data_IF_444248692897
#
_entry.id   IF_444248692897
#
_cell.length_a   1.000
_cell.length_b   1.000
_cell.length_c   1.000
_cell.angle_alpha   90.00
_cell.angle_beta   90.00
_cell.angle_gamma   90.00
#
_symmetry.space_group_name_H-M   'P 1'
#
loop_
_entity.id
_entity.type
_entity.pdbx_description
1 polymer ?
#
# COMPACT_ATOMS: atom_id res chain seq x y z
N UNK A 1 105.28 -43.71 -15.39
CA UNK A 1 103.63 -43.40 -15.18
C UNK A 1 103.71 -42.72 -16.60
N UNK A 2 102.79 -43.56 -17.04
CA UNK A 2 102.61 -43.15 -18.88
C UNK A 2 101.56 -41.88 -19.31
N UNK A 3 102.17 -40.85 -19.50
CA UNK A 3 101.96 -39.61 -19.77
C UNK A 3 100.85 -39.48 -20.52
N UNK A 4 100.34 -40.41 -21.56
CA UNK A 4 99.62 -40.47 -22.74
C UNK A 4 98.45 -40.75 -21.82
N UNK A 5 98.29 -41.76 -20.54
CA UNK A 5 97.25 -42.51 -20.24
C UNK A 5 97.01 -41.26 -19.43
N UNK A 6 97.52 -40.41 -18.62
CA UNK A 6 97.06 -38.88 -17.78
C UNK A 6 95.92 -38.18 -18.88
N UNK A 7 96.74 -37.76 -19.26
CA UNK A 7 96.50 -37.05 -20.58
C UNK A 7 94.56 -37.55 -21.57
N UNK A 8 94.74 -38.53 -21.54
CA UNK A 8 93.08 -39.02 -22.28
C UNK A 8 92.71 -39.23 -21.09
N UNK A 9 92.59 -39.61 -19.43
CA UNK A 9 91.94 -39.56 -18.79
C UNK A 9 91.32 -38.28 -18.25
N UNK A 10 92.43 -37.20 -18.39
CA UNK A 10 91.89 -35.83 -18.42
C UNK A 10 90.37 -35.51 -19.55
N UNK A 11 91.07 -35.44 -20.76
CA UNK A 11 90.40 -35.34 -21.92
C UNK A 11 88.65 -36.10 -21.70
N UNK A 12 88.43 -37.04 -20.99
CA UNK A 12 87.05 -37.88 -21.19
C UNK A 12 86.58 -37.24 -19.86
N UNK A 13 87.18 -37.19 -18.89
CA UNK A 13 86.60 -36.57 -17.88
C UNK A 13 86.14 -34.73 -17.74
N UNK A 14 86.98 -33.74 -18.73
CA UNK A 14 86.79 -33.00 -19.23
C UNK A 14 85.34 -32.77 -19.58
N UNK A 15 84.91 -33.38 -20.92
CA UNK A 15 84.19 -33.72 -21.75
C UNK A 15 83.24 -34.22 -20.91
N UNK A 16 83.12 -34.94 -19.92
CA UNK A 16 81.81 -35.59 -19.13
C UNK A 16 81.48 -34.54 -18.01
N UNK A 17 82.59 -33.58 -17.53
CA UNK A 17 82.24 -31.84 -16.51
C UNK A 17 81.44 -31.53 -17.76
N UNK A 18 81.68 -30.73 -18.70
CA UNK A 18 81.37 -30.00 -19.76
C UNK A 18 79.95 -30.66 -19.69
N UNK A 19 79.89 -32.04 -20.12
CA UNK A 19 78.16 -32.03 -20.60
C UNK A 19 77.23 -31.85 -19.00
N UNK A 20 77.82 -32.21 -17.96
CA UNK A 20 77.38 -32.12 -16.58
C UNK A 20 76.74 -30.71 -16.68
N UNK A 21 78.03 -29.50 -16.96
CA UNK A 21 77.88 -28.60 -16.46
C UNK A 21 76.51 -27.83 -17.93
N UNK A 22 76.44 -27.88 -18.88
CA UNK A 22 75.17 -27.93 -19.58
C UNK A 22 73.80 -28.38 -19.31
N UNK A 23 73.55 -29.84 -19.05
CA UNK A 23 72.77 -30.57 -18.21
C UNK A 23 72.24 -29.40 -16.91
N UNK A 24 72.79 -29.22 -16.31
CA UNK A 24 72.99 -28.52 -14.82
C UNK A 24 72.63 -26.88 -14.78
N UNK A 25 73.05 -26.13 -16.13
CA UNK A 25 72.50 -25.05 -16.41
C UNK A 25 70.99 -25.09 -17.09
N UNK A 26 71.03 -26.36 -17.85
CA UNK A 26 69.23 -26.12 -18.73
C UNK A 26 68.48 -26.76 -17.31
N UNK A 27 68.86 -27.70 -16.63
CA UNK A 27 67.63 -27.34 -15.63
C UNK A 27 67.81 -26.59 -14.91
N UNK A 28 68.73 -25.79 -14.06
CA UNK A 28 68.77 -24.72 -13.12
C UNK A 28 67.83 -23.46 -13.67
N UNK A 29 68.30 -23.19 -15.38
CA UNK A 29 66.98 -22.55 -15.87
C UNK A 29 65.53 -22.78 -15.91
N UNK A 30 65.13 -23.87 -16.13
CA UNK A 30 63.82 -24.29 -16.04
C UNK A 30 63.21 -24.38 -14.80
N UNK A 31 64.04 -24.89 -13.78
CA UNK A 31 63.53 -24.34 -11.64
C UNK A 31 63.28 -23.01 -11.86
N UNK A 32 64.38 -22.24 -12.16
CA UNK A 32 64.20 -21.07 -12.13
C UNK A 32 62.99 -20.12 -12.70
N UNK A 33 62.67 -20.40 -14.24
CA UNK A 33 61.82 -19.92 -14.37
C UNK A 33 60.30 -20.25 -13.89
N UNK A 34 60.17 -21.52 -13.24
CA UNK A 34 59.31 -22.34 -12.63
C UNK A 34 58.72 -21.33 -11.38
N UNK A 35 59.98 -21.36 -10.51
CA UNK A 35 59.52 -20.99 -9.33
C UNK A 35 59.51 -19.31 -9.29
N UNK A 36 60.12 -18.67 -10.42
CA UNK A 36 58.87 -17.19 -10.78
C UNK A 36 57.79 -17.37 -11.45
N UNK A 37 57.51 -17.85 -12.07
CA UNK A 37 55.83 -18.16 -12.27
C UNK A 37 55.23 -18.26 -10.96
N UNK A 38 55.82 -19.24 -10.41
CA UNK A 38 54.99 -19.75 -8.88
C UNK A 38 54.87 -18.50 -8.15
N UNK A 39 56.15 -17.39 -8.13
CA UNK A 39 55.99 -16.78 -7.29
C UNK A 39 55.13 -15.19 -7.46
N UNK A 40 54.90 -15.49 -8.70
CA UNK A 40 54.08 -14.52 -9.45
C UNK A 40 51.94 -14.60 -9.43
N UNK A 41 52.16 -16.19 -9.29
CA UNK A 41 50.57 -16.55 -8.98
C UNK A 41 50.73 -16.69 -7.18
N UNK A 42 51.34 -16.45 -6.38
CA UNK A 42 51.35 -16.42 -5.34
C UNK A 42 50.99 -15.11 -4.98
N UNK A 43 51.28 -14.49 -5.52
CA UNK A 43 51.40 -12.73 -5.36
C UNK A 43 50.25 -12.45 -5.78
N UNK A 44 49.82 -12.96 -6.88
CA UNK A 44 48.05 -12.39 -7.28
C UNK A 44 47.07 -13.43 -6.63
N UNK A 45 47.64 -14.86 -6.05
CA UNK A 45 46.37 -14.80 -5.47
C UNK A 45 46.19 -14.27 -3.77
N UNK A 46 47.43 -13.65 -3.34
CA UNK A 46 47.44 -12.80 -2.38
C UNK A 46 46.61 -11.46 -2.50
N UNK A 47 47.12 -10.80 -3.69
CA UNK A 47 46.18 -9.83 -4.35
C UNK A 47 44.39 -9.98 -4.16
N UNK A 48 44.20 -11.15 -5.17
CA UNK A 48 42.88 -11.51 -5.32
C UNK A 48 42.26 -11.31 -3.98
N UNK A 49 42.76 -12.41 -2.81
CA UNK A 49 41.97 -12.62 -1.24
C UNK A 49 42.31 -11.12 -0.61
N UNK A 50 42.91 -10.23 -0.72
CA UNK A 50 43.17 -8.92 -0.36
C UNK A 50 41.48 -7.87 -0.63
N UNK A 51 41.31 -8.39 -1.99
CA UNK A 51 39.97 -7.57 -2.79
C UNK A 51 38.88 -7.92 -2.55
N UNK A 52 39.22 -9.98 -2.11
CA UNK A 52 37.49 -10.24 -1.70
C UNK A 52 37.31 -10.16 -0.23
N UNK A 53 38.73 -9.77 0.49
CA UNK A 53 38.06 -9.04 1.91
C UNK A 53 37.72 -7.58 2.22
N UNK A 54 38.25 -6.78 0.68
CA UNK A 54 38.19 -6.04 0.74
C UNK A 54 36.11 -5.52 0.34
N UNK A 55 36.17 -6.27 -0.83
CA UNK A 55 34.33 -6.69 -1.07
C UNK A 55 33.67 -7.12 -0.25
N UNK A 56 34.14 -7.94 0.83
CA UNK A 56 33.07 -8.52 2.04
C UNK A 56 32.88 -7.32 2.86
N UNK A 57 33.86 -6.66 3.56
CA UNK A 57 34.00 -5.72 4.12
C UNK A 57 32.75 -4.74 3.87
N UNK A 58 32.68 -4.38 2.03
CA UNK A 58 31.80 -3.05 1.76
C UNK A 58 30.54 -3.66 1.76
N UNK A 59 30.62 -5.20 1.46
CA UNK A 59 29.22 -5.84 1.33
C UNK A 59 28.65 -5.49 2.80
N UNK A 60 29.23 -5.86 3.78
CA UNK A 60 28.68 -5.58 5.57
C UNK A 60 28.20 -4.14 6.05
N UNK A 61 29.22 -3.44 4.99
CA UNK A 61 28.47 -2.38 5.17
C UNK A 61 27.32 -1.50 4.44
N UNK A 62 27.24 -2.40 3.20
CA UNK A 62 26.12 -2.01 2.18
C UNK A 62 24.84 -2.56 3.44
N UNK A 63 25.12 -3.95 3.69
CA UNK A 63 23.99 -4.31 5.09
C UNK A 63 23.48 -3.88 5.61
N UNK A 64 24.46 -3.14 6.54
CA UNK A 64 24.09 -2.22 7.49
C UNK A 64 23.56 -1.04 7.13
N UNK A 65 24.11 -0.48 6.47
CA UNK A 65 23.10 0.89 5.86
C UNK A 65 21.66 0.75 5.43
N UNK A 66 21.43 -0.18 3.98
CA UNK A 66 19.89 -1.47 3.94
C UNK A 66 18.99 -1.38 5.23
N UNK A 67 20.01 -1.96 6.11
CA UNK A 67 19.15 -2.34 7.66
C UNK A 67 18.84 -1.08 8.61
N UNK A 68 19.84 0.21 8.35
CA UNK A 68 19.39 1.38 8.83
C UNK A 68 18.31 1.91 8.23
N UNK A 69 18.07 2.17 6.70
CA UNK A 69 17.39 2.57 6.18
C UNK A 69 15.80 2.03 6.41
N UNK A 70 15.65 0.59 6.07
CA UNK A 70 14.58 -0.27 6.46
C UNK A 70 13.92 0.08 7.73
N UNK A 71 14.90 0.03 8.75
CA UNK A 71 14.38 0.44 10.48
C UNK A 71 14.29 2.32 10.38
N UNK A 72 14.37 2.81 9.38
CA UNK A 72 14.17 4.63 9.68
C UNK A 72 12.58 4.75 8.90
N UNK A 73 12.40 3.95 8.00
CA UNK A 73 11.27 4.10 6.81
C UNK A 73 9.89 3.45 7.61
N UNK A 74 10.51 2.02 8.63
CA UNK A 74 9.50 1.49 9.15
C UNK A 74 9.28 2.75 10.77
N UNK A 75 10.25 3.36 11.14
CA UNK A 75 9.82 4.44 12.27
C UNK A 75 9.14 5.61 10.83
N UNK A 76 9.03 5.74 9.89
CA UNK A 76 8.34 6.30 9.90
C UNK A 76 6.59 5.92 9.33
N UNK A 77 6.86 5.11 8.67
CA UNK A 77 5.40 4.69 8.87
C UNK A 77 4.31 4.14 9.66
N UNK A 78 5.08 3.91 11.03
CA UNK A 78 4.87 3.52 12.25
C UNK A 78 3.83 5.11 12.94
N UNK A 79 5.05 6.20 12.84
CA UNK A 79 4.19 7.50 12.67
C UNK A 79 3.15 8.05 12.11
N UNK A 80 3.55 7.79 11.14
CA UNK A 80 2.19 8.03 9.88
C UNK A 80 0.93 7.48 10.28
N UNK A 81 0.97 6.06 10.60
CA UNK A 81 0.10 5.01 11.23
C UNK A 81 -1.16 5.81 12.01
N UNK A 82 -0.20 6.37 13.41
CA UNK A 82 -0.62 7.11 14.70
C UNK A 82 -1.11 8.26 14.39
N UNK A 83 -0.71 8.96 13.32
CA UNK A 83 -1.07 10.02 13.13
C UNK A 83 -2.79 10.24 12.24
N UNK A 84 -2.66 9.20 11.38
CA UNK A 84 -3.78 8.77 10.84
C UNK A 84 -4.77 8.03 11.75
N UNK A 85 -4.47 7.59 12.99
CA UNK A 85 -5.65 6.93 13.88
C UNK A 85 -5.73 8.29 15.28
N UNK A 86 -4.85 9.32 14.90
CA UNK A 86 -5.45 10.43 15.82
C UNK A 86 -6.25 11.30 14.82
N UNK A 87 -6.33 11.57 13.69
CA UNK A 87 -7.27 12.15 12.89
C UNK A 87 -8.83 11.49 12.38
N UNK A 88 -8.34 9.99 12.73
CA UNK A 88 -9.72 9.29 12.75
C UNK A 88 -10.35 9.43 13.80
N UNK A 89 -9.86 9.33 15.24
CA UNK A 89 -10.40 9.17 16.54
C UNK A 89 -11.68 10.75 16.04
N UNK A 90 -10.26 11.78 16.00
CA UNK A 90 -10.84 13.14 16.06
C UNK A 90 -12.43 13.85 15.23
N UNK A 91 -12.03 13.03 13.91
CA UNK A 91 -13.36 12.95 12.97
C UNK A 91 -14.89 12.12 13.62
N UNK A 92 -14.15 11.32 14.28
CA UNK A 92 -15.18 10.29 14.98
C UNK A 92 -16.17 11.16 16.27
N UNK A 93 -15.29 11.88 17.02
CA UNK A 93 -15.50 12.90 18.15
C UNK A 93 -16.49 14.13 17.44
N UNK A 94 -15.93 14.73 16.25
CA UNK A 94 -16.52 15.64 15.70
C UNK A 94 -17.92 14.94 15.63
N UNK A 95 -18.08 13.68 14.85
CA UNK A 95 -19.49 13.58 14.39
C UNK A 95 -20.57 13.12 15.95
N UNK A 96 -19.94 12.57 16.45
CA UNK A 96 -20.72 11.92 17.99
C UNK A 96 -21.26 13.84 18.21
N UNK A 97 -19.96 14.40 18.36
CA UNK A 97 -20.65 15.93 18.84
C UNK A 97 -21.95 16.67 17.87
N UNK A 98 -21.74 16.86 16.46
CA UNK A 98 -22.52 16.54 15.47
C UNK A 98 -23.85 16.48 15.77
N UNK A 99 -23.95 14.51 15.75
CA UNK A 99 -25.03 13.71 16.55
C UNK A 99 -26.04 13.95 17.11
N UNK A 100 -25.09 14.82 18.76
CA UNK A 100 -25.91 15.24 19.98
C UNK A 100 -26.17 16.22 19.97
N UNK A 101 -25.79 17.09 18.81
CA UNK A 101 -26.42 18.45 18.45
C UNK A 101 -27.66 18.29 17.63
N UNK A 102 -27.87 17.59 16.88
CA UNK A 102 -28.80 17.22 15.83
C UNK A 102 -30.05 16.54 16.70
N UNK A 103 -29.67 15.43 17.99
CA UNK A 103 -30.56 15.04 18.54
C UNK A 103 -31.64 16.14 19.47
N UNK A 104 -30.66 17.08 19.99
CA UNK A 104 -30.70 18.31 21.03
C UNK A 104 -31.63 19.08 20.25
N UNK A 105 -31.78 19.87 18.72
CA UNK A 105 -32.20 20.42 17.99
C UNK A 105 -33.29 19.68 17.67
N UNK A 106 -33.70 18.32 17.42
CA UNK A 106 -34.87 17.63 17.59
C UNK A 106 -36.00 17.66 18.49
N UNK A 107 -35.82 17.20 19.71
CA UNK A 107 -36.33 17.71 21.12
C UNK A 107 -36.30 18.78 20.88
N UNK A 108 -36.00 19.72 20.90
CA UNK A 108 -36.42 20.97 20.88
C UNK A 108 -37.38 21.65 20.00
N UNK A 109 -37.26 20.52 18.65
CA UNK A 109 -38.67 20.97 17.94
C UNK A 109 -39.80 19.93 18.09
N UNK A 110 -39.80 18.94 18.87
CA UNK A 110 -40.77 18.08 19.78
C UNK A 110 -41.78 19.09 20.56
N UNK A 111 -40.63 20.06 21.64
CA UNK A 111 -41.53 20.74 22.68
C UNK A 111 -42.07 21.56 22.08
N UNK A 112 -41.88 22.18 20.52
CA UNK A 112 -42.44 23.30 20.68
C UNK A 112 -43.29 23.00 19.60
N UNK A 113 -43.63 21.67 18.92
CA UNK A 113 -44.31 21.57 17.92
C UNK A 113 -45.50 20.99 19.27
N UNK A 114 -45.37 20.66 20.65
CA UNK A 114 -46.33 20.27 21.56
C UNK A 114 -46.97 21.56 21.43
N UNK A 115 -46.17 22.63 22.45
CA UNK A 115 -46.79 23.88 22.29
C UNK A 115 -47.72 24.88 21.36
N UNK A 116 -46.93 24.53 20.26
CA UNK A 116 -47.92 24.99 19.39
C UNK A 116 -49.23 24.56 19.27
N UNK A 117 -49.44 23.19 19.51
CA UNK A 117 -50.54 22.14 19.42
C UNK A 117 -51.45 22.89 20.29
N UNK A 118 -50.55 23.09 21.86
CA UNK A 118 -51.98 23.87 23.10
C UNK A 118 -52.24 24.69 22.37
N UNK A 119 -51.85 25.74 21.83
CA UNK A 119 -51.91 27.32 21.73
C UNK A 119 -53.25 26.95 20.91
N UNK A 120 -53.22 25.79 19.54
CA UNK A 120 -53.87 25.82 19.10
C UNK A 120 -55.19 25.44 19.25
N UNK A 121 -54.91 24.66 20.16
CA UNK A 121 -56.22 23.92 20.99
C UNK A 121 -56.74 25.12 21.62
N UNK A 122 -56.12 25.51 22.56
CA UNK A 122 -56.76 27.12 23.38
C UNK A 122 -57.22 28.28 22.27
N UNK A 123 -56.57 28.27 21.24
CA UNK A 123 -57.47 29.24 20.40
C UNK A 123 -58.82 28.67 20.18
N UNK A 124 -58.57 27.65 19.75
CA UNK A 124 -60.34 26.48 19.24
C UNK A 124 -61.21 26.70 20.10
N UNK A 125 -60.56 26.66 21.36
CA UNK A 125 -61.60 26.73 22.47
C UNK A 125 -62.02 28.22 22.40
N UNK A 126 -61.20 29.09 22.45
CA UNK A 126 -61.66 30.01 22.15
C UNK A 126 -62.59 30.99 21.20
N UNK A 127 -62.57 29.98 20.46
CA UNK A 127 -63.29 30.02 18.56
C UNK A 127 -65.05 30.12 19.32
N UNK A 128 -64.88 28.93 19.94
CA UNK A 128 -66.57 28.33 20.37
C UNK A 128 -67.34 28.78 21.72
N UNK A 129 -66.28 30.15 21.85
CA UNK A 129 -66.74 30.77 23.31
C UNK A 129 -67.58 32.50 23.33
N UNK A 130 -67.16 33.04 21.94
CA UNK A 130 -67.74 34.28 21.97
C UNK A 130 -67.94 34.87 20.44
N UNK A 131 -68.95 36.15 21.11
CA UNK A 131 -69.21 36.75 19.72
C UNK A 131 -68.62 37.79 18.68
N UNK A 132 -68.69 38.13 17.75
CA UNK A 132 -68.80 39.03 16.54
C UNK A 132 -67.45 40.02 16.61
N UNK A 133 -66.51 40.49 17.68
CA UNK A 133 -66.08 41.50 18.42
C UNK A 133 -64.52 41.13 17.95
N UNK A 134 -64.33 39.91 17.81
CA UNK A 134 -63.20 38.82 17.54
C UNK A 134 -62.26 38.80 16.33
N UNK A 135 -63.34 38.76 15.26
CA UNK A 135 -63.01 38.85 14.09
C UNK A 135 -61.50 39.14 13.62
N UNK A 136 -60.89 40.33 14.13
CA UNK A 136 -59.82 41.17 13.51
C UNK A 136 -58.75 40.46 14.47
N UNK A 137 -58.95 40.02 15.57
CA UNK A 137 -57.45 40.09 16.51
C UNK A 137 -57.54 38.23 16.22
N UNK A 138 -58.63 37.54 15.55
CA UNK A 138 -58.58 36.29 14.75
C UNK A 138 -57.74 36.26 13.65
N UNK A 139 -58.22 37.46 12.79
CA UNK A 139 -57.35 37.14 11.38
C UNK A 139 -55.77 37.34 11.53
N UNK A 140 -55.58 38.36 12.40
CA UNK A 140 -53.86 38.48 12.86
C UNK A 140 -53.24 37.29 13.87
N UNK A 141 -54.18 36.70 14.90
CA UNK A 141 -53.40 35.55 15.12
C UNK A 141 -53.68 34.17 14.39
N UNK A 142 -54.14 34.21 13.29
CA UNK A 142 -54.25 32.77 11.94
C UNK A 142 -53.06 33.31 11.10
N UNK A 143 -52.99 34.20 10.26
CA UNK A 143 -51.73 34.75 9.97
C UNK A 143 -50.62 34.84 10.64
N UNK A 144 -50.12 34.78 12.14
CA UNK A 144 -49.10 34.33 12.77
C UNK A 144 -49.00 32.98 13.02
N UNK A 145 -50.07 32.47 13.13
CA UNK A 145 -49.92 30.73 13.56
C UNK A 145 -49.53 30.19 12.09
N UNK A 146 -50.07 31.21 10.68
CA UNK A 146 -49.73 30.17 9.34
C UNK A 146 -47.83 30.66 9.20
N UNK A 147 -47.23 31.75 9.57
CA UNK A 147 -46.26 32.27 9.23
C UNK A 147 -45.06 30.96 10.48
N UNK A 148 -45.50 30.88 11.77
CA UNK A 148 -45.18 30.36 12.63
C UNK A 148 -44.50 28.39 11.84
N UNK A 149 -45.81 27.97 11.42
CA UNK A 149 -46.03 26.70 10.43
C UNK A 149 -44.88 26.63 9.57
N UNK A 150 -45.03 28.02 8.59
CA UNK A 150 -44.14 28.07 7.18
C UNK A 150 -42.78 28.14 7.92
N UNK A 151 -42.48 28.59 8.90
CA UNK A 151 -41.26 28.53 9.82
C UNK A 151 -40.79 27.17 10.17
N UNK A 152 -41.36 26.54 10.74
CA UNK A 152 -40.63 24.99 10.86
C UNK A 152 -41.13 24.43 10.15
N UNK A 153 -41.67 24.62 9.18
CA UNK A 153 -41.85 23.52 7.55
C UNK A 153 -40.12 23.36 7.25
N UNK A 154 -40.00 24.89 7.30
CA UNK A 154 -38.31 25.18 6.34
C UNK A 154 -37.66 24.65 7.37
N UNK A 155 -37.62 24.61 8.66
CA UNK A 155 -36.41 23.95 9.86
C UNK A 155 -36.42 22.74 9.75
N UNK A 156 -37.73 22.07 9.32
CA UNK A 156 -38.14 20.18 9.26
C UNK A 156 -36.72 20.25 7.75
N UNK A 157 -37.22 20.88 6.99
CA UNK A 157 -36.68 20.33 5.79
C UNK A 157 -34.76 20.65 5.68
N UNK A 158 -34.89 21.55 6.41
CA UNK A 158 -33.16 21.55 6.42
C UNK A 158 -32.51 20.40 7.64
N UNK A 159 -33.33 19.93 8.25
CA UNK A 159 -33.15 18.66 9.12
C UNK A 159 -32.59 17.52 8.31
N UNK A 160 -34.15 17.12 7.37
CA UNK A 160 -34.29 16.15 6.52
C UNK A 160 -32.91 16.08 5.46
N UNK A 161 -32.75 17.26 4.98
CA UNK A 161 -31.59 17.43 4.00
C UNK A 161 -30.01 17.36 4.54
N UNK A 162 -30.11 17.47 6.40
CA UNK A 162 -28.92 17.28 7.01
C UNK A 162 -28.94 15.47 7.30
N UNK A 163 -29.94 15.26 7.31
CA UNK A 163 -30.11 13.61 7.56
C UNK A 163 -29.94 12.98 6.65
N UNK A 164 -30.02 13.40 5.41
CA UNK A 164 -30.07 12.69 4.16
C UNK A 164 -28.27 12.41 3.58
N UNK A 165 -27.55 14.02 3.71
CA UNK A 165 -26.17 14.13 3.89
C UNK A 165 -25.54 13.11 4.85
N UNK A 166 -25.90 12.91 5.83
CA UNK A 166 -25.03 12.17 6.42
C UNK A 166 -25.17 10.44 6.21
N UNK A 167 -26.47 9.95 6.05
CA UNK A 167 -26.85 8.44 5.62
C UNK A 167 -25.88 8.27 4.72
N UNK A 168 -26.19 9.33 3.81
CA UNK A 168 -25.08 9.54 1.95
C UNK A 168 -23.81 9.21 2.27
N UNK A 169 -22.68 10.01 3.46
CA UNK A 169 -21.52 10.16 3.84
C UNK A 169 -21.44 8.60 4.65
N UNK A 170 -22.27 8.30 5.83
CA UNK A 170 -22.01 6.89 6.54
C UNK A 170 -22.03 5.92 5.17
N UNK A 171 -22.94 5.79 4.32
CA UNK A 171 -23.16 4.79 3.68
C UNK A 171 -21.66 4.53 2.64
N UNK A 172 -21.13 5.87 2.26
CA UNK A 172 -20.20 6.22 1.62
C UNK A 172 -18.83 5.46 2.31
N UNK A 173 -18.55 5.73 3.28
CA UNK A 173 -17.70 4.85 4.09
C UNK A 173 -17.23 3.78 4.61
N UNK A 174 -18.89 3.37 4.74
CA UNK A 174 -19.12 1.89 4.24
C UNK A 174 -18.51 0.97 3.50
N UNK A 175 -18.94 1.77 2.33
CA UNK A 175 -18.45 1.34 1.11
C UNK A 175 -16.76 1.02 1.01
N UNK A 176 -16.11 2.36 1.41
CA UNK A 176 -14.63 2.49 0.95
C UNK A 176 -14.12 1.52 1.68
N UNK A 177 -14.87 1.45 2.98
CA UNK A 177 -14.15 0.30 3.81
C UNK A 177 -14.17 -1.47 2.88
N UNK A 178 -15.26 -1.94 2.95
CA UNK A 178 -15.44 -2.92 2.27
C UNK A 178 -14.64 -3.32 0.80
N UNK A 179 -14.40 -2.12 -0.07
CA UNK A 179 -13.45 -1.87 -0.88
C UNK A 179 -12.09 -2.15 -0.25
N UNK A 180 -11.74 -1.67 0.16
CA UNK A 180 -10.18 -1.82 1.56
C UNK A 180 -10.05 -3.38 1.55
N UNK A 181 -10.97 -3.43 1.86
CA UNK A 181 -10.98 -5.23 2.65
C UNK A 181 -10.64 -6.27 1.58
N UNK A 182 -11.63 -5.91 0.51
CA UNK A 182 -11.60 -6.52 -1.15
C UNK A 182 -10.27 -6.41 -1.63
N UNK A 183 -9.96 -5.30 -1.70
CA UNK A 183 -8.38 -4.84 -2.08
C UNK A 183 -7.14 -5.75 -1.53
N UNK A 184 -7.53 -5.73 -0.02
CA UNK A 184 -6.31 -6.39 0.84
C UNK A 184 -6.68 -7.91 0.43
N UNK A 185 -7.52 -8.69 0.49
CA UNK A 185 -7.57 -10.08 -0.10
C UNK A 185 -7.36 -10.15 -1.96
N UNK A 186 -7.50 -9.27 -2.49
CA UNK A 186 -6.73 -9.39 -3.85
C UNK A 186 -5.21 -9.47 -4.06
N UNK A 187 -4.39 -8.54 -2.63
CA UNK A 187 -3.36 -8.46 -3.07
C UNK A 187 -2.78 -9.66 -2.10
N UNK A 188 -3.21 -10.52 -1.38
CA UNK A 188 -2.96 -11.91 -1.00
C UNK A 188 -2.70 -12.60 -1.77
N UNK A 189 -3.95 -12.76 -2.89
CA UNK A 189 -3.69 -14.19 -3.92
C UNK A 189 -2.63 -13.59 -4.61
N UNK A 190 -1.33 -13.08 -5.04
CA UNK A 190 -0.60 -12.29 -5.45
C UNK A 190 -0.75 -12.86 -7.24
N UNK A 191 -1.76 -12.75 -7.49
CA UNK A 191 -1.93 -12.60 -9.02
C UNK A 191 -2.10 -11.44 -10.07
N UNK A 192 -1.43 -11.79 -10.83
CA UNK A 192 -1.63 -10.44 -12.13
C UNK A 192 -2.46 -11.23 -13.05
N UNK A 193 -3.94 -10.07 -12.86
CA UNK A 193 -4.59 -10.28 -13.81
C UNK A 193 -4.26 -9.77 -15.31
N UNK A 194 -3.39 -9.09 -15.89
CA UNK A 194 -2.92 -8.47 -16.76
C UNK A 194 -1.97 -9.39 -17.51
N UNK A 195 -1.50 -10.89 -16.94
CA UNK A 195 -0.38 -11.73 -17.28
C UNK A 195 -1.13 -13.27 -17.57
N UNK A 196 -1.85 -13.55 -18.13
CA UNK A 196 -1.98 -14.81 -18.49
C UNK A 196 -1.43 -16.11 -18.96
N UNK A 197 -0.42 -15.89 -17.24
CA UNK A 197 0.40 -17.13 -17.32
C UNK A 197 0.24 -18.33 -16.99
N UNK A 198 -0.62 -18.56 -15.63
CA UNK A 198 -1.07 -19.59 -14.88
C UNK A 198 -2.04 -20.66 -15.42
N UNK A 199 -1.29 -21.73 -15.84
CA UNK A 199 -2.13 -22.81 -16.56
C UNK A 199 -2.51 -23.94 -15.71
N UNK A 200 -2.13 -24.10 -14.49
CA UNK A 200 -2.06 -24.92 -13.36
C UNK A 200 -3.45 -24.82 -12.83
N UNK A 201 -4.01 -25.50 -12.29
CA UNK A 201 -5.22 -25.91 -11.32
C UNK A 201 -5.65 -25.11 -10.28
N UNK A 202 -4.51 -25.02 -9.94
CA UNK A 202 -3.87 -23.70 -8.62
C UNK A 202 -4.27 -22.28 -9.08
N UNK A 203 -3.42 -22.36 -10.00
CA UNK A 203 -3.46 -20.80 -10.43
C UNK A 203 -4.83 -20.39 -10.95
N UNK A 204 -5.02 -20.90 -12.11
CA UNK A 204 -6.32 -20.89 -12.70
C UNK A 204 -7.39 -20.73 -11.53
N UNK A 205 -8.04 -21.15 -10.06
CA UNK A 205 -8.03 -20.98 -9.12
C UNK A 205 -8.22 -19.28 -8.65
N UNK A 206 -7.14 -19.18 -7.93
CA UNK A 206 -6.89 -17.66 -7.56
C UNK A 206 -6.97 -16.76 -9.04
N UNK A 207 -6.68 -16.83 -10.21
CA UNK A 207 -7.49 -15.67 -11.01
C UNK A 207 -8.60 -15.81 -11.02
N UNK A 208 -9.35 -16.69 -10.97
CA UNK A 208 -10.87 -16.71 -11.21
C UNK A 208 -11.40 -15.81 -9.52
N UNK A 209 -10.78 -16.42 -8.42
CA UNK A 209 -11.25 -15.70 -7.07
C UNK A 209 -11.14 -13.98 -7.48
N UNK A 210 -9.69 -13.70 -8.05
CA UNK A 210 -8.73 -12.43 -7.93
C UNK A 210 -9.72 -11.71 -9.44
N UNK A 211 -10.37 -12.20 -9.83
CA UNK A 211 -11.33 -11.49 -10.89
C UNK A 211 -12.92 -11.35 -10.36
N UNK A 212 -13.75 -12.39 -9.55
CA UNK A 212 -14.65 -11.86 -8.23
C UNK A 212 -14.52 -11.22 -7.78
N UNK A 213 -13.24 -11.07 -7.34
CA UNK A 213 -13.18 -9.64 -6.25
C UNK A 213 -13.08 -8.35 -7.07
N UNK A 214 -12.47 -8.53 -7.93
CA UNK A 214 -12.61 -7.00 -9.18
C UNK A 214 -13.80 -6.53 -9.28
N UNK A 215 -14.65 -7.61 -9.72
CA UNK A 215 -15.50 -7.61 -10.22
C UNK A 215 -16.83 -7.05 -9.02
N UNK A 216 -16.75 -7.42 -7.52
CA UNK A 216 -17.59 -6.98 -6.29
C UNK A 216 -16.61 -5.72 -5.80
N UNK A 217 -15.50 -5.32 -6.05
CA UNK A 217 -15.25 -3.66 -5.93
C UNK A 217 -15.77 -2.88 -6.98
N UNK A 218 -15.62 -3.20 -8.64
CA UNK A 218 -16.60 -2.59 -9.12
C UNK A 218 -18.03 -2.05 -8.98
N UNK A 219 -18.57 -3.43 -8.62
CA UNK A 219 -20.22 -3.22 -8.78
C UNK A 219 -20.62 -1.87 -7.12
N UNK A 220 -19.55 -2.24 -5.51
CA UNK A 220 -19.59 -1.48 -5.08
C UNK A 220 -19.01 -0.16 -5.18
N UNK A 221 -18.32 -0.37 -5.46
CA UNK A 221 -17.92 1.49 -6.16
C UNK A 221 -18.88 2.06 -7.00
N UNK A 222 -19.56 1.33 -8.05
CA UNK A 222 -20.46 1.90 -8.60
C UNK A 222 -21.46 2.64 -8.23
N UNK A 223 -22.02 1.69 -7.01
CA UNK A 223 -23.42 1.50 -6.17
C UNK A 223 -23.17 2.81 -5.70
N UNK A 224 -22.30 2.70 -4.98
CA UNK A 224 -22.42 3.97 -3.87
C UNK A 224 -21.46 5.60 -4.45
N UNK A 225 -21.85 5.50 -5.75
CA UNK A 225 -20.49 6.57 -6.01
C UNK A 225 -18.93 6.94 -5.89
N UNK A 226 -18.52 6.10 -4.91
CA UNK A 226 -17.11 5.96 -4.73
C UNK A 226 -16.11 5.84 -5.97
N UNK A 227 -16.73 5.31 -7.35
CA UNK A 227 -16.19 4.51 -7.92
C UNK A 227 -14.32 5.33 -8.82
N UNK A 228 -14.53 6.72 -8.56
CA UNK A 228 -13.33 7.99 -9.19
C UNK A 228 -12.15 7.61 -8.27
N UNK A 229 -12.07 7.00 -6.84
CA UNK A 229 -10.78 7.09 -6.47
C UNK A 229 -10.34 5.29 -6.47
N UNK A 230 -10.83 4.43 -7.21
CA UNK A 230 -10.44 3.03 -7.26
C UNK A 230 -10.67 2.64 -8.55
N UNK A 231 -11.28 3.32 -9.74
CA UNK A 231 -11.17 3.22 -11.19
C UNK A 231 -9.34 3.12 -11.74
N UNK A 232 -8.59 3.51 -11.18
CA UNK A 232 -7.41 3.47 -11.57
C UNK A 232 -6.94 2.35 -10.91
N UNK A 233 -7.10 1.45 -9.91
CA UNK A 233 -6.79 0.12 -9.24
C UNK A 233 -7.75 -0.69 -9.96
N UNK A 234 -8.35 -0.59 -10.48
CA UNK A 234 -9.80 -1.42 -11.31
C UNK A 234 -9.03 -1.91 -12.98
N UNK A 235 -8.60 -0.31 -13.02
CA UNK A 235 -8.24 -0.36 -14.48
C UNK A 235 -6.88 -1.36 -14.75
N UNK A 236 -5.90 -1.20 -13.66
CA UNK A 236 -4.35 -1.17 -13.52
C UNK A 236 -4.29 -2.62 -13.69
N UNK A 237 -5.56 -3.84 -12.61
CA UNK A 237 -5.46 -4.97 -12.10
C UNK A 237 -6.23 -5.71 -12.86
N UNK A 238 -7.05 -5.53 -14.11
CA UNK A 238 -8.13 -6.11 -14.42
C UNK A 238 -7.44 -7.10 -15.97
N UNK A 239 -6.55 -6.23 -16.51
CA UNK A 239 -6.00 -6.30 -17.73
C UNK A 239 -6.53 -5.95 -18.74
N UNK A 240 -6.25 -5.42 -19.47
CA UNK A 240 -7.27 -5.18 -20.82
C UNK A 240 -7.91 -5.92 -21.17
N UNK A 241 -9.15 -5.61 -21.46
CA UNK A 241 -10.42 -6.92 -22.13
C UNK A 241 -9.67 -7.45 -23.38
N UNK A 242 -8.81 -8.47 -23.05
CA UNK A 242 -7.83 -9.47 -24.43
C UNK A 242 -9.33 -10.08 -24.99
N UNK A 243 -9.30 -10.18 -25.69
CA UNK A 243 -11.15 -10.75 -26.50
C UNK A 243 -10.44 -12.45 -25.82
N UNK A 244 -11.32 -13.13 -25.62
CA UNK A 244 -11.46 -14.60 -25.52
C UNK A 244 -11.45 -15.06 -27.07
N UNK A 245 -10.20 -14.91 -27.43
CA UNK A 245 -9.78 -15.78 -28.36
C UNK A 245 -8.48 -16.78 -28.05
N UNK A 246 -9.20 -17.67 -28.10
CA UNK A 246 -8.27 -19.39 -27.62
C UNK A 246 -6.92 -19.22 -27.79
N UNK A 247 -6.02 -19.27 -26.53
CA UNK A 247 -4.73 -19.68 -27.03
C UNK A 247 -4.37 -20.83 -25.56
N UNK A 248 -4.63 -21.92 -26.26
CA UNK A 248 -4.47 -23.02 -25.08
C UNK A 248 -3.48 -23.21 -24.20
N UNK A 249 -3.33 -23.31 -22.84
CA UNK A 249 -2.47 -24.00 -22.40
C UNK A 249 -2.32 -25.69 -22.98
N UNK A 250 -1.26 -25.59 -23.43
CA UNK A 250 -0.52 -27.13 -24.16
C UNK A 250 0.06 -27.70 -22.96
#
# INVERSE_FOLDING_TARGET
>A
MDLDFISDFFKKNIIVLVVCIFIFSGAFVFVYDEYKENQKNIISLYDLRSDFEKEKQDFEKYKIEINKSIYDERLALSNLKNEFEKEKNKEKLDLIDKRNLVEKREKALDERALDLEIKYNELRKSFDSDSAENALLISEKKKELDRLIAENNEKSKDIESLYKHFSEEALREKAENQIQELIAEFRVLGVDLSRRNECDEEGMKKYRQAQSILDQISAIANSQKVGAGYMQFIRSKSGGMVSVYSFGCN
#
